data_IF_294747665372
#
_entry.id   IF_294747665372
#
_cell.length_a   1.000
_cell.length_b   1.000
_cell.length_c   1.000
_cell.angle_alpha   90.00
_cell.angle_beta   90.00
_cell.angle_gamma   90.00
#
_symmetry.space_group_name_H-M   'P 1'
#
loop_
_entity.id
_entity.type
_entity.pdbx_description
1 polymer ?
#
# COMPACT_ATOMS: atom_id res chain seq x y z
N UNK A 1 -26.81 2.48 1.10
CA UNK A 1 -26.84 3.09 1.95
C UNK A 1 -25.01 3.34 2.03
N UNK A 2 -24.75 4.53 1.36
CA UNK A 2 -23.37 3.95 1.39
C UNK A 2 -22.21 4.06 2.25
N UNK A 3 -21.43 3.54 2.47
CA UNK A 3 -20.74 2.88 3.26
C UNK A 3 -20.03 4.16 4.60
N UNK A 4 -19.90 5.15 3.61
CA UNK A 4 -18.81 6.28 3.94
C UNK A 4 -19.84 7.34 5.14
N UNK A 5 -21.16 7.18 5.19
CA UNK A 5 -22.05 7.73 5.92
C UNK A 5 -22.09 7.85 7.43
N UNK A 6 -21.66 6.53 7.40
CA UNK A 6 -21.27 6.01 9.05
C UNK A 6 -19.85 6.15 9.81
N UNK A 7 -19.00 6.73 8.34
CA UNK A 7 -17.65 7.55 8.85
C UNK A 7 -17.72 9.04 9.78
N UNK A 8 -16.87 8.97 10.65
CA UNK A 8 -16.91 10.45 11.43
C UNK A 8 -16.32 11.21 10.36
N UNK A 9 -16.66 12.57 10.27
CA UNK A 9 -16.44 13.34 9.43
C UNK A 9 -15.46 13.80 9.73
N UNK A 10 -14.41 13.99 10.78
CA UNK A 10 -13.02 14.01 11.10
C UNK A 10 -12.53 12.79 11.78
N UNK A 11 -11.21 11.97 11.71
CA UNK A 11 -10.85 10.94 11.96
C UNK A 11 -9.54 10.66 12.17
N UNK A 12 -8.71 11.01 13.35
CA UNK A 12 -6.75 10.50 12.75
C UNK A 12 -6.82 9.01 13.59
N UNK A 13 -5.97 8.27 13.32
CA UNK A 13 -5.69 7.54 13.26
C UNK A 13 -5.04 7.21 15.01
N UNK A 14 -4.67 8.10 15.07
CA UNK A 14 -4.47 8.15 16.54
C UNK A 14 -5.55 8.06 17.79
N UNK A 15 -6.44 8.09 17.59
CA UNK A 15 -8.04 8.17 18.20
C UNK A 15 -8.25 6.74 18.77
N UNK A 16 -8.01 5.62 17.75
CA UNK A 16 -7.92 4.06 17.81
C UNK A 16 -6.70 3.61 18.23
N UNK A 17 -5.52 4.03 18.43
CA UNK A 17 -3.81 3.54 18.30
C UNK A 17 -3.19 4.21 19.35
N UNK A 18 -3.15 3.42 20.49
CA UNK A 18 -2.27 4.05 21.64
C UNK A 18 -0.97 4.31 21.11
N UNK A 19 -0.26 5.33 21.02
CA UNK A 19 1.24 5.72 20.88
C UNK A 19 2.29 5.34 21.37
N UNK A 20 1.92 5.19 22.88
CA UNK A 20 3.40 4.43 23.40
C UNK A 20 2.88 3.31 23.30
N UNK A 21 2.21 2.58 22.41
CA UNK A 21 2.28 0.90 22.36
C UNK A 21 3.78 0.30 21.44
N UNK A 22 3.86 1.73 20.93
CA UNK A 22 4.64 1.14 19.60
C UNK A 22 6.02 2.09 20.13
N UNK A 23 6.98 0.60 20.36
CA UNK A 23 8.14 0.80 21.67
C UNK A 23 9.54 1.30 20.24
N UNK A 24 10.02 0.43 19.33
CA UNK A 24 11.09 0.56 18.78
C UNK A 24 12.01 0.81 17.63
N UNK A 25 11.38 0.66 16.28
CA UNK A 25 12.42 0.56 15.13
C UNK A 25 11.97 1.74 13.97
N UNK A 26 10.99 2.30 13.95
CA UNK A 26 10.44 3.53 13.46
C UNK A 26 9.59 4.05 14.76
N UNK A 27 10.81 5.49 15.16
CA UNK A 27 9.75 6.46 15.78
C UNK A 27 9.24 7.19 14.74
N UNK A 28 7.51 6.66 14.70
CA UNK A 28 6.85 6.96 13.95
C UNK A 28 6.52 8.78 14.59
N UNK A 29 7.26 9.77 13.98
CA UNK A 29 7.26 10.92 14.32
C UNK A 29 6.40 12.14 14.38
N UNK A 30 5.16 11.00 14.84
CA UNK A 30 3.59 11.93 14.70
C UNK A 30 3.42 13.08 15.65
N UNK A 31 3.26 14.00 14.48
CA UNK A 31 3.09 15.20 15.01
C UNK A 31 1.55 15.38 14.89
N UNK A 32 0.45 15.24 15.39
CA UNK A 32 -0.74 14.84 15.92
C UNK A 32 -1.68 16.33 15.92
N UNK A 33 -0.31 17.23 16.09
CA UNK A 33 -1.07 18.72 15.93
C UNK A 33 -1.12 19.24 14.52
N UNK A 34 -0.33 18.43 13.80
CA UNK A 34 -0.97 18.72 11.96
C UNK A 34 -2.17 18.16 11.60
N UNK A 35 -2.69 17.38 12.49
CA UNK A 35 -4.75 17.10 12.60
C UNK A 35 -5.24 17.93 12.67
N UNK A 36 -5.19 18.78 13.44
CA UNK A 36 -6.42 20.04 13.68
C UNK A 36 -5.71 20.87 12.49
N UNK A 37 -4.91 21.08 11.50
CA UNK A 37 -4.87 21.90 10.51
C UNK A 37 -5.65 21.25 8.77
N UNK A 38 -5.76 19.93 9.32
CA UNK A 38 -6.34 19.44 7.92
C UNK A 38 -7.55 19.60 8.17
N UNK A 39 -8.18 20.11 9.07
CA UNK A 39 -9.67 20.88 9.56
C UNK A 39 -10.32 21.41 8.47
N UNK A 40 -9.63 21.97 7.20
CA UNK A 40 -9.53 23.06 6.22
C UNK A 40 -10.07 22.47 5.01
N UNK A 41 -11.51 21.65 4.67
CA UNK A 41 -12.25 21.48 3.19
C UNK A 41 -12.09 22.54 1.85
N UNK A 42 -11.07 23.32 2.11
CA UNK A 42 -10.91 24.63 1.12
C UNK A 42 -10.03 24.74 0.05
N UNK A 43 -10.12 24.42 -0.84
CA UNK A 43 -9.19 24.43 -1.88
C UNK A 43 -8.65 25.56 -2.20
N UNK A 44 -9.12 26.37 -1.94
CA UNK A 44 -8.51 27.85 -2.20
C UNK A 44 -7.33 28.02 -1.14
N UNK A 45 -7.60 27.66 -0.02
CA UNK A 45 -6.36 27.63 0.87
C UNK A 45 -5.27 26.64 0.82
N UNK A 46 -5.63 25.56 -0.37
CA UNK A 46 -5.03 24.59 -0.48
C UNK A 46 -4.32 24.83 -2.15
N UNK A 47 -4.09 25.65 -2.35
CA UNK A 47 -3.71 26.19 -3.42
C UNK A 47 -2.24 26.22 -3.39
N UNK A 48 -1.92 27.04 -2.19
CA UNK A 48 -0.54 27.74 -1.85
C UNK A 48 0.58 26.59 -1.70
N UNK A 49 -0.42 25.31 -1.71
CA UNK A 49 0.85 24.32 -1.28
C UNK A 49 0.94 23.67 -3.03
N UNK A 50 2.12 23.09 -2.89
CA UNK A 50 3.08 22.76 -3.70
C UNK A 50 2.60 21.70 -4.47
N UNK A 51 1.92 21.47 -5.53
CA UNK A 51 1.21 20.32 -5.87
C UNK A 51 2.31 19.50 -6.30
N UNK A 52 1.62 18.32 -6.25
CA UNK A 52 2.78 16.93 -6.60
C UNK A 52 2.54 16.08 -7.51
N UNK A 53 0.85 15.92 -7.61
CA UNK A 53 0.34 15.25 -8.70
C UNK A 53 -1.01 15.97 -9.11
N UNK A 54 -1.86 15.39 -9.67
CA UNK A 54 -3.33 15.68 -9.71
C UNK A 54 -3.62 14.02 -11.47
N UNK A 55 -4.88 13.86 -10.42
CA UNK A 55 -5.67 12.19 -11.37
C UNK A 55 -6.96 12.51 -11.85
N UNK A 56 -7.54 11.84 -11.74
CA UNK A 56 -9.37 11.86 -12.99
C UNK A 56 -9.91 12.28 -11.81
N UNK A 57 -9.50 12.07 -10.40
CA UNK A 57 -10.36 12.13 -8.84
C UNK A 57 -9.88 13.10 -8.18
N UNK A 58 -8.58 13.71 -8.13
CA UNK A 58 -8.13 14.20 -7.35
C UNK A 58 -7.06 15.38 -7.15
N UNK A 59 -6.50 16.16 -6.13
CA UNK A 59 -5.43 16.52 -6.48
C UNK A 59 -4.64 16.36 -5.25
N UNK A 60 -3.02 16.11 -5.68
CA UNK A 60 -1.61 15.40 -4.13
C UNK A 60 -0.92 16.71 -4.18
N UNK A 61 -1.30 17.25 -2.94
CA UNK A 61 -0.25 18.62 -2.72
C UNK A 61 0.81 18.43 -1.56
N UNK A 62 1.93 18.58 -1.64
CA UNK A 62 2.96 18.48 -0.37
C UNK A 62 2.81 19.91 0.35
N UNK A 63 2.15 19.79 1.82
CA UNK A 63 2.30 20.42 2.95
C UNK A 63 3.34 19.71 3.91
N UNK A 64 3.73 20.75 4.47
CA UNK A 64 5.22 21.15 5.77
C UNK A 64 4.78 21.75 6.95
N UNK A 65 5.08 20.83 7.64
CA UNK A 65 4.57 21.16 9.44
C UNK A 65 5.48 20.68 10.25
N UNK A 66 6.22 21.55 11.16
CA UNK A 66 6.87 21.46 11.84
C UNK A 66 8.04 20.77 11.75
N UNK A 67 8.91 21.17 10.55
CA UNK A 67 9.48 20.26 9.84
C UNK A 67 9.80 18.93 9.18
N UNK A 68 8.69 18.55 9.23
CA UNK A 68 8.23 17.56 8.55
C UNK A 68 6.98 17.66 7.21
N UNK A 69 7.38 16.63 5.98
CA UNK A 69 6.54 17.03 5.42
C UNK A 69 5.51 16.04 5.32
N UNK A 70 3.95 16.17 4.35
CA UNK A 70 3.30 15.15 4.24
C UNK A 70 2.75 15.27 2.64
N UNK A 71 1.65 14.33 2.57
CA UNK A 71 1.17 14.53 1.54
C UNK A 71 -0.34 14.87 1.63
N UNK A 72 -1.59 15.82 1.61
CA UNK A 72 -2.72 15.85 1.21
C UNK A 72 -3.35 15.49 0.19
N UNK A 73 -3.81 14.59 -0.09
CA UNK A 73 -4.79 14.21 -1.11
C UNK A 73 -6.07 14.50 -0.69
N UNK A 74 -6.75 15.45 -1.89
CA UNK A 74 -7.97 16.03 -2.00
C UNK A 74 -8.83 14.93 -3.26
N UNK A 75 -10.18 14.08 -3.02
CA UNK A 75 -10.53 14.17 -4.08
C UNK A 75 -12.09 14.67 -4.28
N UNK A 76 -12.34 15.25 -5.33
CA UNK A 76 -13.37 15.75 -5.60
C UNK A 76 -14.73 15.51 -5.59
N UNK A 77 -16.05 14.77 -5.22
CA UNK A 77 -16.95 13.98 -5.67
C UNK A 77 -18.60 14.92 -6.26
N UNK A 78 -17.73 16.27 -6.66
CA UNK A 78 -19.08 16.81 -7.42
C UNK A 78 -19.09 16.42 -8.59
N UNK A 79 -18.32 15.18 -8.91
CA UNK A 79 -18.28 15.06 -10.81
C UNK A 79 -18.48 14.07 -10.88
N UNK A 80 -18.62 12.98 -10.51
CA UNK A 80 -18.64 11.21 -10.42
C UNK A 80 -19.24 10.67 -9.38
N UNK A 81 -20.54 10.44 -8.97
CA UNK A 81 -21.27 9.67 -7.94
C UNK A 81 -20.48 8.34 -7.79
N UNK A 82 -19.53 7.92 -8.67
CA UNK A 82 -18.40 6.83 -8.71
C UNK A 82 -16.94 7.21 -8.07
N UNK A 83 -16.83 8.24 -7.97
CA UNK A 83 -15.99 9.24 -7.17
C UNK A 83 -15.79 9.09 -5.72
N UNK A 84 -17.04 8.98 -5.16
CA UNK A 84 -17.97 8.84 -3.88
C UNK A 84 -16.78 7.39 -3.57
N UNK A 85 -18.02 6.27 -4.00
CA UNK A 85 -17.02 4.52 -4.00
C UNK A 85 -16.19 4.62 -3.67
N UNK A 86 -15.16 4.68 -5.09
CA UNK A 86 -13.85 4.76 -4.81
C UNK A 86 -13.51 5.53 -3.79
N UNK A 87 -13.30 6.62 -3.42
CA UNK A 87 -12.60 7.65 -2.56
C UNK A 87 -13.18 6.77 -0.88
N UNK A 88 -14.45 6.30 -0.58
CA UNK A 88 -14.70 5.57 0.40
C UNK A 88 -13.72 4.26 0.57
N UNK A 89 -14.10 3.16 -0.55
CA UNK A 89 -12.97 2.34 -0.90
C UNK A 89 -11.85 2.22 -0.45
N UNK A 90 -11.15 3.93 -1.18
CA UNK A 90 -9.58 3.85 -0.96
C UNK A 90 -9.24 4.13 0.97
N UNK A 91 -10.40 5.02 1.23
CA UNK A 91 -9.85 5.44 2.61
C UNK A 91 -10.49 4.37 3.76
N UNK A 92 -11.41 3.69 3.35
CA UNK A 92 -11.70 2.83 4.45
C UNK A 92 -10.64 1.11 4.48
N UNK A 93 -9.63 0.98 2.87
CA UNK A 93 -8.90 -0.09 2.79
C UNK A 93 -7.33 1.08 3.75
N UNK A 94 -7.14 2.02 3.27
CA UNK A 94 -6.50 2.78 3.54
C UNK A 94 -5.85 2.74 5.42
N UNK A 95 -7.15 2.38 6.09
CA UNK A 95 -7.57 2.54 7.36
C UNK A 95 -7.37 1.02 7.91
N UNK A 96 -8.01 0.04 7.24
CA UNK A 96 -7.10 -1.07 7.43
C UNK A 96 -6.02 -1.23 7.47
N UNK A 97 -5.77 -1.55 6.45
CA UNK A 97 -4.14 -1.79 5.76
C UNK A 97 -3.25 -1.26 7.13
N UNK A 98 -3.64 0.01 7.06
CA UNK A 98 -2.42 0.83 8.14
C UNK A 98 -2.93 -0.22 9.80
N UNK A 99 -4.11 -0.27 10.14
CA UNK A 99 -3.79 -0.78 11.34
C UNK A 99 -3.83 -2.19 11.53
N UNK A 100 -4.33 -2.98 10.56
CA UNK A 100 -3.92 -4.36 10.69
C UNK A 100 -2.15 -4.73 10.22
N UNK A 101 -1.53 -3.86 9.14
CA UNK A 101 -0.55 -4.20 8.82
C UNK A 101 0.68 -3.17 9.64
N UNK A 102 1.01 -1.79 9.50
CA UNK A 102 1.73 -0.60 9.22
C UNK A 102 1.82 -1.17 11.25
N UNK A 103 0.38 -0.18 12.01
CA UNK A 103 0.87 -0.24 13.39
C UNK A 103 0.26 -1.74 13.98
N UNK A 104 0.71 -2.79 13.54
CA UNK A 104 0.91 -4.01 14.04
C UNK A 104 2.49 -4.30 13.81
N UNK A 105 2.94 -3.74 12.69
CA UNK A 105 4.71 -3.64 12.49
C UNK A 105 4.86 -4.94 11.94
N UNK A 106 3.88 -5.18 11.20
CA UNK A 106 3.80 -6.66 9.76
C UNK A 106 4.86 -6.29 8.81
N UNK A 107 4.72 -4.92 8.35
CA UNK A 107 5.61 -4.59 7.19
C UNK A 107 5.24 -3.01 7.60
N UNK A 108 6.29 -2.42 7.22
CA UNK A 108 6.35 -0.48 6.69
C UNK A 108 6.43 -0.56 5.53
N UNK A 109 6.10 -1.10 4.61
CA UNK A 109 5.96 -0.97 2.92
C UNK A 109 4.64 -0.71 2.82
N UNK A 110 3.44 -0.24 3.36
CA UNK A 110 2.54 0.42 3.07
C UNK A 110 2.66 2.27 3.42
N UNK A 111 1.86 2.77 2.49
CA UNK A 111 1.66 4.38 2.82
C UNK A 111 0.93 4.70 4.02
N UNK A 112 1.48 5.52 4.95
CA UNK A 112 1.28 5.60 6.34
C UNK A 112 0.30 6.43 6.44
N UNK A 113 -1.11 6.34 7.02
CA UNK A 113 -2.19 7.11 6.95
C UNK A 113 -2.54 7.70 8.17
N UNK A 114 -2.86 9.32 8.37
CA UNK A 114 -2.71 9.76 9.18
C UNK A 114 -4.13 10.42 9.47
N UNK A 115 -5.11 10.24 8.75
CA UNK A 115 -6.24 10.70 9.17
C UNK A 115 -7.06 11.38 7.78
N UNK A 116 -8.17 11.39 8.15
CA UNK A 116 -9.12 12.59 6.56
C UNK A 116 -10.19 13.24 7.56
N UNK A 117 -10.75 14.22 6.81
CA UNK A 117 -11.63 14.82 6.56
C UNK A 117 -12.92 14.77 5.16
N UNK A 118 -14.01 14.03 5.93
CA UNK A 118 -15.35 14.76 5.33
C UNK A 118 -15.87 15.91 4.58
N UNK A 119 -15.32 16.22 3.44
CA UNK A 119 -15.57 17.73 3.07
C UNK A 119 -17.10 17.89 2.47
N UNK A 120 -17.80 18.90 2.51
CA UNK A 120 -19.34 19.13 1.47
C UNK A 120 -19.14 18.35 0.12
N UNK A 121 -17.70 18.86 -0.24
CA UNK A 121 -17.35 18.29 -1.49
C UNK A 121 -16.53 17.56 -2.76
N UNK A 122 -15.97 16.50 -1.27
CA UNK A 122 -15.33 15.84 -1.67
C UNK A 122 -14.24 15.06 -0.24
N UNK A 123 -13.55 14.34 -0.70
CA UNK A 123 -13.04 13.74 0.60
C UNK A 123 -11.35 13.83 0.53
N UNK A 124 -10.81 14.80 1.94
CA UNK A 124 -9.32 15.15 1.90
C UNK A 124 -8.69 13.71 2.85
N UNK A 125 -7.87 13.32 2.64
CA UNK A 125 -6.74 12.26 3.73
C UNK A 125 -5.22 12.90 3.47
N UNK A 126 -4.37 12.71 4.86
CA UNK A 126 -3.25 13.09 5.02
C UNK A 126 -2.22 11.54 5.50
N UNK A 127 -1.34 11.85 4.20
CA UNK A 127 -0.74 10.75 4.12
C UNK A 127 1.22 11.28 4.28
N UNK A 128 1.89 10.38 4.47
CA UNK A 128 3.17 10.51 4.68
C UNK A 128 3.84 10.83 3.00
N UNK A 129 5.02 12.02 3.29
CA UNK A 129 5.55 12.16 2.33
C UNK A 129 6.48 10.91 1.69
N UNK A 130 6.53 10.54 0.78
CA UNK A 130 8.10 9.91 0.10
C UNK A 130 8.67 11.16 -0.73
N UNK A 131 10.03 10.28 -1.12
CA UNK A 131 10.66 11.58 -1.95
C UNK A 131 10.67 11.29 -3.69
N UNK A 132 10.03 10.10 -3.94
CA UNK A 132 9.63 9.91 -5.30
C UNK A 132 8.64 8.46 -5.47
N UNK A 133 8.32 8.01 -6.47
CA UNK A 133 8.24 6.66 -6.57
C UNK A 133 8.85 5.78 -7.62
N UNK A 134 8.37 4.52 -7.85
CA UNK A 134 9.46 3.34 -8.45
C UNK A 134 9.79 3.73 -9.81
N UNK A 135 8.55 4.32 -10.45
CA UNK A 135 9.14 4.93 -11.98
C UNK A 135 10.13 5.38 -11.80
N UNK A 136 10.15 6.68 -11.04
CA UNK A 136 11.45 7.82 -10.90
C UNK A 136 12.59 7.54 -10.63
N UNK A 137 12.06 6.08 -9.36
CA UNK A 137 13.50 5.44 -9.10
C UNK A 137 14.02 4.85 -9.92
N UNK A 138 13.88 4.16 -10.75
CA UNK A 138 13.87 3.45 -11.99
C UNK A 138 14.84 4.60 -13.31
N UNK A 139 14.37 5.86 -13.08
CA UNK A 139 15.01 6.74 -14.38
C UNK A 139 16.14 7.42 -13.42
N UNK A 140 16.05 7.42 -11.88
CA UNK A 140 16.79 8.39 -11.96
C UNK A 140 18.42 7.61 -10.85
N UNK A 141 18.07 6.43 -10.38
CA UNK A 141 18.85 5.36 -9.44
C UNK A 141 20.00 4.51 -9.92
N UNK A 142 20.87 4.73 -10.50
CA UNK A 142 22.03 4.35 -11.36
C UNK A 142 22.09 2.55 -10.54
N UNK A 143 21.94 2.80 -9.31
CA UNK A 143 22.09 1.09 -8.71
C UNK A 143 21.32 0.28 -8.39
N UNK A 144 20.99 -0.64 -9.68
CA UNK A 144 19.81 -1.32 -9.79
C UNK A 144 19.80 -2.62 -8.74
N UNK A 145 21.09 -2.49 -7.63
CA UNK A 145 20.65 -3.34 -6.07
C UNK A 145 19.78 -2.81 -5.50
N UNK A 146 19.17 -0.86 -5.23
CA UNK A 146 18.67 -0.85 -4.49
C UNK A 146 16.99 -0.66 -5.12
N UNK A 147 16.89 -0.79 -6.41
CA UNK A 147 15.35 -1.16 -7.28
C UNK A 147 15.46 -2.49 -6.77
N UNK A 148 16.00 -3.58 -6.62
CA UNK A 148 16.05 -4.89 -6.51
C UNK A 148 15.21 -5.25 -4.88
N UNK A 149 16.08 -4.26 -4.41
CA UNK A 149 15.80 -4.42 -2.41
C UNK A 149 14.11 -4.24 -2.30
N UNK A 150 13.94 -2.61 -3.05
CA UNK A 150 12.11 -2.40 -3.28
C UNK A 150 11.05 -2.89 -3.65
N UNK A 151 11.61 -3.21 -4.98
CA UNK A 151 11.06 -4.29 -5.19
C UNK A 151 10.36 -5.76 -4.12
N UNK A 152 11.78 -6.45 -4.00
CA UNK A 152 11.56 -7.40 -2.65
C UNK A 152 10.84 -7.37 -1.33
N UNK A 153 11.04 -5.50 -1.03
CA UNK A 153 9.62 -5.27 0.14
C UNK A 153 8.57 -5.36 -0.34
N UNK A 154 8.17 -4.95 -1.88
CA UNK A 154 6.52 -5.10 -2.51
C UNK A 154 6.48 -6.62 -2.51
N UNK A 155 7.15 -7.64 -2.54
CA UNK A 155 6.61 -8.54 -2.97
C UNK A 155 6.40 -9.83 -2.09
N UNK A 156 7.37 -9.25 -0.96
CA UNK A 156 7.06 -9.97 0.90
C UNK A 156 5.99 -9.05 1.29
N UNK A 157 5.44 -7.67 1.20
CA UNK A 157 4.81 -7.41 1.55
C UNK A 157 3.19 -7.98 1.11
N UNK A 158 3.26 -7.72 0.00
CA UNK A 158 1.86 -8.90 -1.10
C UNK A 158 1.79 -10.01 -0.23
N UNK A 159 3.07 -10.91 -0.30
CA UNK A 159 3.03 -11.72 0.57
C UNK A 159 2.00 -11.98 1.66
N UNK A 160 2.77 -10.84 3.10
CA UNK A 160 2.40 -11.34 4.22
C UNK A 160 0.80 -10.72 4.35
N UNK A 161 0.14 -9.51 3.42
CA UNK A 161 -1.20 -9.32 3.42
C UNK A 161 -1.86 -10.48 2.71
N UNK A 162 -1.48 -11.34 1.68
CA UNK A 162 -2.34 -12.46 0.98
C UNK A 162 -2.21 -13.61 1.94
N UNK A 163 -1.25 -13.95 3.57
CA UNK A 163 -1.20 -15.19 4.07
C UNK A 163 -2.32 -14.50 5.13
N UNK A 164 -2.85 -13.29 5.38
CA UNK A 164 -4.11 -13.16 6.37
C UNK A 164 -5.36 -12.62 5.81
N UNK A 165 -5.24 -12.27 4.15
CA UNK A 165 -6.31 -12.24 3.52
C UNK A 165 -5.63 -12.80 2.24
N UNK A 166 -6.56 -14.20 1.89
CA UNK A 166 -6.06 -14.67 0.83
C UNK A 166 -6.44 -13.98 -0.66
N UNK A 167 -7.40 -13.53 -0.47
CA UNK A 167 -8.61 -12.65 -1.56
C UNK A 167 -8.50 -11.23 -1.60
N UNK A 168 -7.31 -10.41 -0.99
CA UNK A 168 -6.86 -9.38 -1.02
C UNK A 168 -6.30 -9.23 -2.76
N UNK A 169 -6.55 -7.65 -2.98
CA UNK A 169 -5.86 -7.41 -4.57
C UNK A 169 -5.94 -6.15 -4.24
N UNK A 170 -4.97 -5.74 -4.71
CA UNK A 170 -4.44 -3.87 -5.00
C UNK A 170 -4.99 -3.88 -5.91
N UNK A 171 -5.77 -4.43 -7.40
CA UNK A 171 -5.60 -3.67 -8.32
C UNK A 171 -5.29 -3.20 -9.33
N UNK A 172 -4.89 -2.40 -9.02
CA UNK A 172 -3.46 -1.43 -9.91
C UNK A 172 -2.42 -1.18 -9.68
N UNK A 173 -1.97 -2.17 -8.91
CA UNK A 173 -0.24 -2.17 -8.71
C UNK A 173 0.67 -1.62 -9.87
N UNK A 174 0.73 -0.46 -10.05
CA UNK A 174 1.64 -0.35 -11.07
C UNK A 174 2.99 0.46 -10.46
N UNK A 175 4.09 0.95 -11.17
CA UNK A 175 5.35 1.25 -10.88
C UNK A 175 5.33 2.76 -9.90
N UNK A 176 4.07 3.21 -10.41
CA UNK A 176 3.93 4.82 -10.04
C UNK A 176 2.98 4.48 -8.90
N UNK A 177 2.39 3.32 -8.50
CA UNK A 177 1.78 3.12 -7.53
C UNK A 177 2.56 2.98 -5.80
N UNK A 178 3.95 2.97 -6.42
CA UNK A 178 4.81 2.50 -5.20
C UNK A 178 5.88 3.82 -5.20
N UNK A 179 5.36 4.23 -3.52
CA UNK A 179 6.26 5.25 -3.05
C UNK A 179 7.54 4.65 -2.81
N UNK A 180 8.48 5.74 -2.86
CA UNK A 180 9.95 5.18 -2.34
C UNK A 180 9.98 6.37 -1.14
N UNK A 181 10.67 6.05 0.01
CA UNK A 181 11.13 6.58 1.17
C UNK A 181 12.65 6.57 1.08
N UNK A 182 13.34 7.36 0.65
CA UNK A 182 14.89 7.81 1.33
C UNK A 182 15.25 7.51 2.78
N UNK A 183 15.85 6.61 2.95
CA UNK A 183 16.25 6.84 4.57
C UNK A 183 17.84 7.91 4.58
N UNK A 184 17.82 8.46 6.11
CA UNK A 184 18.61 9.40 6.35
C UNK A 184 20.26 8.34 6.39
N UNK A 185 19.80 7.18 6.78
CA UNK A 185 20.93 5.85 6.98
C UNK A 185 20.82 4.52 6.48
N UNK A 186 21.72 3.89 5.86
CA UNK A 186 21.17 2.64 5.63
C UNK A 186 20.75 1.42 6.38
N UNK A 187 20.17 0.72 6.43
CA UNK A 187 19.26 0.30 7.69
C UNK A 187 18.88 -0.98 7.46
N UNK A 188 19.27 -2.22 8.32
CA UNK A 188 18.62 -3.79 7.97
C UNK A 188 16.99 -3.65 8.09
N UNK A 189 16.48 -4.59 7.43
CA UNK A 189 15.11 -5.17 7.49
C UNK A 189 15.17 -6.00 7.67
N UNK A 190 14.09 -6.80 8.71
CA UNK A 190 14.39 -8.39 8.77
C UNK A 190 12.83 -8.78 8.59
N UNK A 191 12.69 -10.01 7.73
CA UNK A 191 10.79 -10.43 6.96
C UNK A 191 11.08 -12.04 7.67
N UNK A 192 10.28 -12.54 8.32
CA UNK A 192 9.58 -13.41 7.70
C UNK A 192 8.63 -14.00 7.22
N UNK A 193 8.51 -14.82 6.37
CA UNK A 193 7.72 -15.36 5.39
C UNK A 193 7.81 -16.37 5.11
N UNK A 194 6.88 -17.54 5.11
CA UNK A 194 6.85 -18.58 3.88
C UNK A 194 7.61 -19.74 5.01
N UNK A 195 7.81 -19.39 6.41
CA UNK A 195 8.92 -20.49 6.93
C UNK A 195 10.22 -19.94 6.76
N UNK A 196 10.72 -18.96 5.80
CA UNK A 196 11.69 -17.95 5.76
C UNK A 196 12.27 -16.78 6.65
N UNK A 197 13.63 -16.47 7.02
CA UNK A 197 13.93 -15.06 6.96
C UNK A 197 14.37 -14.19 6.14
N UNK A 198 14.45 -13.38 5.88
CA UNK A 198 15.02 -12.22 4.84
C UNK A 198 15.59 -11.28 5.92
N UNK A 199 16.86 -10.66 4.99
CA UNK A 199 17.99 -10.07 5.57
C UNK A 199 17.88 -8.51 4.46
N UNK A 200 17.03 -7.74 4.46
CA UNK A 200 17.38 -6.47 2.94
C UNK A 200 18.19 -5.24 3.76
N UNK A 201 19.57 -4.67 3.78
CA UNK A 201 19.69 -3.66 3.84
C UNK A 201 19.97 -2.80 3.18
N UNK A 202 19.44 -1.96 3.32
CA UNK A 202 18.65 -0.71 2.13
C UNK A 202 18.80 0.49 2.44
N UNK A 203 18.82 1.82 1.57
CA UNK A 203 18.61 3.10 1.95
C UNK A 203 17.46 3.19 1.65
N UNK A 204 16.60 2.53 0.77
CA UNK A 204 15.22 2.98 0.25
C UNK A 204 14.20 2.09 0.98
N UNK A 205 12.92 2.89 1.52
CA UNK A 205 11.55 2.16 1.83
C UNK A 205 10.82 2.26 0.71
N UNK A 206 10.26 0.76 -0.02
CA UNK A 206 8.63 0.70 -0.69
C UNK A 206 7.73 0.86 -0.16
N UNK A 207 6.75 1.92 -0.94
CA UNK A 207 5.76 1.95 0.21
C UNK A 207 4.51 1.87 -0.63
N UNK A 208 3.77 0.76 -1.09
CA UNK A 208 2.12 0.29 -2.02
C UNK A 208 1.23 1.92 -1.04
N UNK A 209 0.96 2.27 -1.91
CA UNK A 209 0.22 3.29 -2.70
C UNK A 209 -1.07 3.55 -3.55
N UNK A 210 -2.02 4.06 -3.48
CA UNK A 210 -3.29 4.30 -4.12
C UNK A 210 -4.13 3.06 -4.43
N UNK A 211 -4.95 3.04 -3.02
CA UNK A 211 -5.85 2.22 -2.84
C UNK A 211 -7.41 2.19 -3.83
N UNK A 212 -7.50 3.01 -4.35
CA UNK A 212 -8.70 3.32 -4.66
C UNK A 212 -9.23 1.79 -5.49
N UNK A 213 -8.66 1.68 -5.86
CA UNK A 213 -8.74 -0.01 -6.62
C UNK A 213 -8.87 -1.09 -5.90
N UNK A 214 -8.10 -1.19 -4.36
CA UNK A 214 -8.19 -2.34 -3.85
C UNK A 214 -9.18 -3.33 -3.42
N UNK A 215 -9.44 -4.15 -2.92
CA UNK A 215 -10.00 -4.85 -2.50
C UNK A 215 -9.81 -6.00 -1.59
N UNK A 216 -10.91 -6.95 -0.49
CA UNK A 216 -10.86 -7.97 0.15
C UNK A 216 -12.26 -8.47 0.02
N UNK A 217 -12.77 -9.20 -0.45
CA UNK A 217 -13.68 -10.30 -0.74
C UNK A 217 -14.79 -10.42 0.04
N UNK A 218 -13.81 -10.83 1.23
CA UNK A 218 -14.06 -11.87 2.76
C UNK A 218 -14.76 -10.43 3.44
N UNK A 219 -14.44 -9.66 3.18
CA UNK A 219 -14.63 -8.22 4.23
C UNK A 219 -15.74 -7.01 2.93
N UNK A 220 -17.07 -7.36 3.40
CA UNK A 220 -17.84 -6.91 2.67
C UNK A 220 -17.74 -5.26 2.60
N UNK A 221 -17.36 -4.31 3.98
CA UNK A 221 -17.21 -3.11 3.81
C UNK A 221 -15.47 -2.81 3.06
N UNK A 222 -14.80 -3.74 2.58
CA UNK A 222 -13.63 -3.55 1.79
C UNK A 222 -13.57 -4.43 0.81
N UNK A 223 -14.78 -4.70 0.15
CA UNK A 223 -15.13 -5.13 -0.94
C UNK A 223 -15.88 -3.80 -2.08
N UNK A 224 -14.92 -3.46 -2.51
CA UNK A 224 -15.48 -1.83 -3.40
C UNK A 224 -16.20 -2.58 -4.53
N UNK A 225 -17.84 -1.76 -4.04
CA UNK A 225 -18.26 -2.03 -5.02
C UNK A 225 -18.24 -1.41 -6.52
N UNK A 226 -17.61 -0.81 -6.66
CA UNK A 226 -17.50 -0.19 -7.67
C UNK A 226 -16.61 -1.27 -8.75
N UNK A 227 -16.25 -2.13 -8.52
CA UNK A 227 -15.30 -3.44 -8.42
C UNK A 227 -16.12 -4.80 -8.94
N UNK A 228 -17.20 -4.59 -8.41
CA UNK A 228 -17.72 -5.83 -7.84
C UNK A 228 -18.69 -5.50 -9.06
N UNK A 229 -19.50 -4.57 -9.67
CA UNK A 229 -20.25 -4.64 -10.68
C UNK A 229 -20.23 -5.39 -12.33
N UNK A 230 -18.86 -5.88 -12.61
CA UNK A 230 -18.31 -6.30 -14.02
C UNK A 230 -17.57 -4.91 -14.90
N UNK A 231 -18.22 -3.33 -14.12
CA UNK A 231 -17.91 -2.44 -14.38
C UNK A 231 -16.61 -2.47 -15.43
N UNK A 232 -15.45 -3.06 -14.65
CA UNK A 232 -13.97 -2.76 -15.12
C UNK A 232 -13.54 -4.09 -15.36
N UNK A 233 -14.00 -5.53 -15.35
CA UNK A 233 -13.62 -6.76 -15.75
C UNK A 233 -13.12 -6.39 -17.09
N UNK A 234 -13.10 -5.82 -18.13
CA UNK A 234 -12.66 -5.83 -19.11
C UNK A 234 -11.05 -5.49 -19.00
N UNK A 235 -10.56 -4.71 -17.92
CA UNK A 235 -9.24 -3.99 -17.71
C UNK A 235 -8.47 -5.33 -16.81
N UNK A 236 -9.36 -6.27 -16.59
CA UNK A 236 -8.87 -7.19 -15.17
C UNK A 236 -8.65 -6.65 -13.71
N UNK A 237 -9.83 -5.49 -13.56
CA UNK A 237 -9.79 -5.28 -12.09
C UNK A 237 -10.80 -5.83 -11.42
N UNK A 238 -10.80 -6.75 -10.54
CA UNK A 238 -12.36 -7.46 -10.13
C UNK A 238 -11.72 -7.61 -8.79
N UNK A 239 -12.64 -7.68 -8.07
CA UNK A 239 -12.78 -8.61 -6.39
C UNK A 239 -12.46 -10.03 -6.51
N UNK A 240 -12.13 -10.57 -7.74
CA UNK A 240 -11.90 -12.48 -7.49
C UNK A 240 -10.29 -12.46 -7.28
N UNK A 241 -10.20 -13.17 -6.26
CA UNK A 241 -9.09 -13.35 -5.70
C UNK A 241 -7.70 -13.59 -7.16
N UNK A 242 -6.68 -13.24 -6.97
CA UNK A 242 -5.57 -13.53 -7.69
C UNK A 242 -4.49 -13.56 -7.21
N UNK A 243 -3.43 -14.03 -6.72
CA UNK A 243 -2.55 -13.42 -5.30
C UNK A 243 -1.16 -13.33 -6.67
N UNK A 244 -1.52 -13.17 -7.54
CA UNK A 244 -0.38 -13.25 -8.82
C UNK A 244 -0.76 -12.10 -9.64
N UNK A 245 -1.81 -11.55 -9.65
CA UNK A 245 -2.23 -10.31 -10.54
C UNK A 245 -1.23 -8.61 -10.38
N UNK A 246 -1.67 -8.45 -8.80
CA UNK A 246 -0.56 -7.28 -8.65
C UNK A 246 0.52 -7.56 -8.77
N UNK A 247 1.36 -8.16 -8.91
CA UNK A 247 2.74 -8.67 -8.92
C UNK A 247 2.95 -8.74 -10.20
N UNK A 248 2.41 -9.53 -11.01
CA UNK A 248 2.16 -9.51 -12.53
C UNK A 248 2.25 -7.90 -12.97
N UNK A 249 1.84 -6.96 -12.55
CA UNK A 249 0.65 -5.62 -13.29
C UNK A 249 2.30 -5.04 -12.67
N UNK A 250 2.65 -4.77 -11.55
CA UNK A 250 3.94 -4.20 -10.93
C UNK A 250 5.09 -4.60 -11.75
N UNK A 251 5.56 -6.37 -12.44
CA UNK A 251 6.70 -6.21 -13.19
C UNK A 251 6.18 -5.73 -14.26
N UNK A 252 5.34 -6.25 -15.13
CA UNK A 252 5.18 -5.79 -16.28
C UNK A 252 5.37 -4.17 -16.90
N UNK A 253 4.60 -3.36 -16.02
CA UNK A 253 4.55 -1.96 -15.73
C UNK A 253 6.69 -1.65 -15.40
N UNK A 254 7.21 -2.34 -14.40
CA UNK A 254 8.44 -2.25 -14.44
C UNK A 254 9.32 -2.68 -15.89
N UNK A 255 9.32 -3.87 -16.44
CA UNK A 255 9.96 -4.29 -17.85
C UNK A 255 9.88 -3.28 -18.93
N UNK A 256 8.23 -2.56 -18.71
CA UNK A 256 7.87 -1.76 -19.89
C UNK A 256 8.47 -0.14 -19.84
N UNK A 257 9.09 0.09 -18.71
CA UNK A 257 9.87 1.11 -18.74
C UNK A 257 11.06 0.74 -18.71
N UNK A 258 11.90 -0.25 -19.06
CA UNK A 258 13.04 -0.40 -19.08
C UNK A 258 14.24 -1.31 -17.96
N UNK A 259 13.15 -1.68 -16.89
CA UNK A 259 13.61 -2.29 -16.08
C UNK A 259 14.61 -3.84 -16.79
N UNK A 260 15.36 -3.75 -15.85
CA UNK A 260 16.47 -5.00 -15.71
C UNK A 260 17.02 -5.71 -14.80
N UNK A 261 16.45 -5.41 -13.08
CA UNK A 261 16.97 -6.35 -11.89
C UNK A 261 16.56 -7.32 -12.18
N UNK A 262 15.69 -8.12 -12.55
CA UNK A 262 15.25 -9.43 -12.88
C UNK A 262 15.86 -10.41 -13.84
N UNK A 263 16.41 -11.20 -13.24
CA UNK A 263 17.26 -12.16 -14.35
C UNK A 263 16.55 -12.30 -15.23
N UNK A 264 17.33 -12.50 -16.54
CA UNK A 264 16.69 -13.59 -17.92
C UNK A 264 15.98 -14.57 -17.38
N UNK A 265 15.76 -15.09 -16.39
CA UNK A 265 15.00 -16.24 -15.92
C UNK A 265 13.45 -15.64 -15.78
N UNK A 266 13.64 -14.90 -15.01
CA UNK A 266 12.12 -14.06 -14.76
C UNK A 266 11.10 -13.67 -16.24
N UNK A 267 11.97 -12.64 -16.79
CA UNK A 267 11.86 -12.17 -17.61
C UNK A 267 11.63 -13.35 -19.31
N UNK A 268 12.24 -14.44 -18.94
CA UNK A 268 12.29 -15.17 -19.93
C UNK A 268 10.77 -15.98 -19.36
N UNK A 269 10.21 -16.56 -18.06
CA UNK A 269 9.56 -16.95 -17.58
C UNK A 269 8.15 -16.05 -18.20
N UNK A 270 8.35 -14.49 -18.25
CA UNK A 270 7.09 -14.03 -18.18
C UNK A 270 7.07 -14.04 -20.26
N UNK A 271 8.25 -13.94 -20.64
CA UNK A 271 8.21 -13.96 -22.19
C UNK A 271 7.75 -15.10 -22.43
N UNK A 272 7.94 -16.17 -22.43
CA UNK A 272 7.48 -17.59 -23.11
C UNK A 272 5.94 -18.03 -22.52
N UNK A 273 5.53 -17.31 -21.24
CA UNK A 273 4.45 -17.70 -20.81
C UNK A 273 3.16 -16.17 -21.11
N UNK A 274 3.71 -15.43 -21.13
CA UNK A 274 3.06 -14.15 -22.23
C UNK A 274 2.86 -13.83 -23.09
N UNK A 275 2.95 -14.49 -24.24
CA UNK A 275 3.19 -14.24 -25.29
C UNK A 275 2.04 -14.93 -25.82
N UNK A 276 0.93 -14.26 -25.78
CA UNK A 276 -0.33 -14.02 -25.77
C UNK A 276 -0.32 -12.65 -27.22
N UNK A 277 -0.59 -13.16 -28.58
CA UNK A 277 -0.68 -12.08 -29.50
C UNK A 277 -0.87 -10.78 -28.92
N UNK A 278 -0.35 -9.67 -29.70
CA UNK A 278 -0.72 -8.46 -29.62
C UNK A 278 -2.14 -7.39 -29.72
N UNK A 279 -3.08 -8.65 -29.19
CA UNK A 279 -4.43 -8.10 -29.55
C UNK A 279 -5.15 -7.62 -27.85
N UNK A 280 -5.29 -6.35 -27.66
CA UNK A 280 -5.85 -5.51 -26.94
C UNK A 280 -7.10 -6.85 -26.23
N UNK A 281 -6.77 -6.19 -25.01
CA UNK A 281 -7.34 -6.85 -23.41
C UNK A 281 -7.23 -7.92 -23.04
N UNK A 282 -6.71 -7.50 -21.82
CA UNK A 282 -5.75 -8.43 -20.48
C UNK A 282 -6.99 -9.40 -20.25
N UNK A 283 -8.21 -10.35 -20.87
CA UNK A 283 -8.97 -10.89 -20.97
C UNK A 283 -8.89 -12.95 -21.24
N UNK A 284 -7.91 -12.97 -21.53
CA UNK A 284 -7.40 -13.95 -21.67
C UNK A 284 -6.51 -14.60 -20.92
N UNK A 285 -6.80 -15.26 -19.33
CA UNK A 285 -6.25 -15.88 -18.35
C UNK A 285 -4.89 -16.54 -18.76
N UNK A 286 -4.13 -15.90 -18.55
CA UNK A 286 -2.95 -16.61 -19.01
C UNK A 286 -2.40 -17.75 -17.33
N UNK A 287 -2.76 -18.94 -17.87
CA UNK A 287 -2.50 -19.51 -16.75
C UNK A 287 -0.86 -19.57 -16.33
N UNK A 288 0.26 -18.76 -16.84
CA UNK A 288 1.31 -18.63 -16.25
C UNK A 288 1.44 -17.72 -15.50
N UNK A 289 0.01 -16.86 -15.07
CA UNK A 289 0.48 -15.79 -14.94
C UNK A 289 0.31 -16.49 -13.21
N UNK A 290 -1.13 -16.74 -13.29
CA UNK A 290 -1.36 -17.78 -11.96
C UNK A 290 -0.04 -18.14 -11.01
N UNK A 291 1.05 -18.35 -11.67
CA UNK A 291 2.44 -19.26 -10.96
C UNK A 291 2.85 -18.13 -10.37
N UNK A 292 3.23 -16.86 -10.64
CA UNK A 292 3.38 -15.46 -10.25
C UNK A 292 2.96 -14.94 -8.36
N UNK A 293 3.23 -15.83 -7.75
CA UNK A 293 2.55 -15.78 -6.26
C UNK A 293 4.06 -15.06 -5.89
N UNK A 294 3.65 -14.28 -4.95
CA UNK A 294 4.68 -14.06 -3.97
C UNK A 294 5.49 -14.76 -3.68
N UNK A 295 5.44 -16.06 -2.97
CA UNK A 295 6.17 -17.69 -2.99
C UNK A 295 7.21 -17.86 -3.45
N UNK A 296 6.69 -17.69 -4.81
CA UNK A 296 7.54 -18.65 -5.99
C UNK A 296 8.18 -17.57 -6.21
N UNK A 297 8.08 -16.07 -6.81
CA UNK A 297 9.07 -15.09 -6.61
C UNK A 297 9.84 -14.90 -5.68
N UNK A 298 9.68 -15.53 -4.59
CA UNK A 298 11.22 -15.73 -3.43
C UNK A 298 11.77 -16.48 -3.32
N UNK A 299 11.65 -17.31 -4.67
CA UNK A 299 12.92 -18.69 -4.33
C UNK A 299 14.03 -17.49 -5.65
N UNK A 300 13.60 -17.08 -6.15
CA UNK A 300 14.86 -15.92 -7.21
C UNK A 300 15.83 -14.85 -5.94
N UNK A 301 15.03 -14.67 -4.63
CA UNK A 301 15.78 -14.42 -3.64
C UNK A 301 16.62 -14.97 -2.57
N UNK A 302 16.92 -16.04 -3.02
CA UNK A 302 17.39 -16.58 -2.23
C UNK A 302 18.63 -16.13 -1.32
N UNK A 303 19.53 -15.10 -2.22
CA UNK A 303 20.37 -14.59 -1.67
C UNK A 303 20.37 -13.66 -0.58
N UNK A 304 18.74 -13.29 0.22
CA UNK A 304 18.59 -12.42 1.02
C UNK A 304 18.29 -13.33 2.03
N UNK A 305 18.07 -14.39 1.99
CA UNK A 305 17.91 -15.53 3.09
C UNK A 305 18.71 -15.80 3.71
N UNK A 306 18.39 -15.32 5.44
CA UNK A 306 19.28 -15.52 6.50
C UNK A 306 18.77 -16.82 7.33
N UNK A 307 19.40 -17.48 8.12
CA UNK A 307 19.47 -18.21 9.55
C UNK A 307 18.51 -17.50 10.67
N UNK A 308 17.53 -17.93 11.31
CA UNK A 308 17.20 -17.30 12.66
C UNK A 308 18.29 -16.47 13.61
N UNK A 309 19.36 -17.04 13.96
CA UNK A 309 20.40 -16.82 14.63
C UNK A 309 21.52 -15.78 13.87
N UNK A 310 21.20 -15.50 12.76
CA UNK A 310 21.71 -13.96 12.48
C UNK A 310 21.06 -13.26 12.91
N UNK A 311 19.85 -12.70 13.45
CA UNK A 311 19.11 -11.59 13.70
C UNK A 311 19.41 -11.11 14.88
N UNK A 312 19.88 -9.57 14.74
CA UNK A 312 20.46 -9.39 16.03
C UNK A 312 18.98 -9.58 17.20
N UNK A 313 19.26 -9.74 18.66
CA UNK A 313 18.34 -9.84 19.68
C UNK A 313 17.31 -9.50 19.44
N UNK A 314 17.49 -7.69 19.37
CA UNK A 314 16.35 -6.71 19.58
C UNK A 314 16.38 -5.91 18.31
N UNK A 315 16.32 -6.80 17.44
CA UNK A 315 15.84 -6.62 16.06
C UNK A 315 14.52 -6.75 15.90
N UNK A 316 13.53 -5.49 15.30
CA UNK A 316 12.22 -6.26 14.70
C UNK A 316 12.03 -6.92 13.47
N UNK A 317 11.13 -8.08 13.64
CA UNK A 317 11.15 -9.09 12.32
C UNK A 317 9.57 -8.67 11.42
N UNK A 318 9.54 -8.42 10.75
CA UNK A 318 8.32 -7.59 9.98
C UNK A 318 8.02 -9.31 9.45
N UNK A 319 6.25 -9.56 8.95
CA UNK A 319 5.66 -10.67 8.55
C UNK A 319 4.98 -11.47 9.67
N UNK A 320 4.89 -12.41 8.83
CA UNK A 320 3.70 -13.37 9.92
C UNK A 320 4.14 -13.85 11.34
N UNK A 321 3.26 -13.43 11.89
CA UNK A 321 3.96 -14.01 13.73
C UNK A 321 3.12 -15.41 13.60
N UNK A 322 4.15 -16.55 13.67
CA UNK A 322 3.10 -17.71 14.33
C UNK A 322 2.13 -17.75 15.66
N UNK A 323 1.84 -16.98 15.72
CA UNK A 323 0.44 -16.81 17.13
C UNK A 323 -0.57 -15.97 16.10
N UNK A 324 -1.69 -16.28 15.74
CA UNK A 324 -3.19 -15.40 15.63
C UNK A 324 -2.91 -14.09 15.82
N UNK A 325 -3.18 -13.05 15.17
CA UNK A 325 -3.29 -11.73 15.51
C UNK A 325 -3.65 -11.17 16.70
N UNK A 326 -3.20 -11.67 17.66
CA UNK A 326 -3.73 -11.01 19.32
C UNK A 326 -3.92 -9.60 18.60
N UNK A 327 -5.43 -8.85 17.80
CA UNK A 327 -5.49 -7.86 17.55
C UNK A 327 -5.42 -7.11 19.13
N UNK A 328 -4.44 -5.90 19.10
CA UNK A 328 -4.37 -5.17 20.50
C UNK A 328 -5.89 -4.88 21.08
N UNK A 329 -5.66 -5.77 22.33
CA UNK A 329 -7.21 -5.16 23.11
C UNK A 329 -7.22 -3.88 23.35
N UNK A 330 -5.96 -3.27 23.32
CA UNK A 330 -5.92 -2.02 23.93
C UNK A 330 -6.72 -0.65 22.93
N UNK A 331 -6.91 -1.40 22.15
CA UNK A 331 -7.58 -0.67 20.75
C UNK A 331 -8.71 0.39 21.69
N UNK A 332 -8.87 1.65 21.99
CA UNK A 332 -9.85 2.43 22.88
C UNK A 332 -11.29 2.38 22.38
N UNK A 333 -12.06 2.40 23.17
CA UNK A 333 -13.35 2.90 22.96
C UNK A 333 -13.58 4.30 22.73
N UNK A 334 -13.21 4.10 21.05
CA UNK A 334 -13.96 5.13 20.54
C UNK A 334 -15.28 5.33 19.70
N UNK A 335 -15.96 6.45 19.65
CA UNK A 335 -17.22 6.43 18.61
C UNK A 335 -16.86 6.00 17.62
N UNK A 336 -16.24 5.70 17.03
CA UNK A 336 -16.23 4.76 15.64
C UNK A 336 -16.13 3.47 15.83
N UNK A 337 -16.45 3.14 17.31
CA UNK A 337 -16.22 1.15 17.35
C UNK A 337 -17.65 1.00 16.67
N UNK A 338 -18.15 0.52 15.66
CA UNK A 338 -18.92 0.16 14.89
C UNK A 338 -17.68 -0.15 13.50
N UNK A 339 -17.36 0.70 13.28
CA UNK A 339 -16.25 0.73 11.80
C UNK A 339 -15.24 -0.57 12.74
N UNK A 340 -14.84 -0.25 13.63
CA UNK A 340 -13.77 -1.30 13.76
C UNK A 340 -14.13 -2.60 14.31
N UNK A 341 -15.52 -2.35 14.55
CA UNK A 341 -15.53 -4.11 14.84
C UNK A 341 -16.47 -4.71 13.47
N UNK A 342 -16.76 -4.02 12.53
CA UNK A 342 -17.12 -4.74 11.54
C UNK A 342 -16.04 -4.70 10.36
N UNK A 343 -14.76 -4.09 10.50
CA UNK A 343 -13.49 -4.56 10.12
C UNK A 343 -12.52 -5.72 10.48
N UNK A 344 -13.16 -6.00 11.46
CA UNK A 344 -12.46 -7.47 12.42
C UNK A 344 -13.07 -8.74 11.73
#
# INVERSE_FOLDING_TARGET
>A
MSLCTNLPKIFFIKDIIDPNAYTNIVKYDYDFSIAKKLTVCDNKKMEKYKKLGEGSFGVARLISFNDKSYVYKFINTHYYNDSIENACGELLMNIFLNIHFVFNQLTPNIVTYYGHNLCKNGYSFLIESCDMDLFDMQQNIKDKKEIEKVLIQIILTLGIIQSYYPDFRHNDLRNDNVLVKKLKQETNLYYYFNNKYYKIKTKYIGKIHDHGFSSIKSKPLLNNEFISDNNLSYVNITTKANKSFDIFMLLDTYFQNGGTVFSNSIKKFINNNGKSKKNSQYQKHNKAYEILTPTFLMQFFSKYEINKNEIPKNSHIYGIKNNKIKVNKNLKKVSGHTIIKDLK
#
